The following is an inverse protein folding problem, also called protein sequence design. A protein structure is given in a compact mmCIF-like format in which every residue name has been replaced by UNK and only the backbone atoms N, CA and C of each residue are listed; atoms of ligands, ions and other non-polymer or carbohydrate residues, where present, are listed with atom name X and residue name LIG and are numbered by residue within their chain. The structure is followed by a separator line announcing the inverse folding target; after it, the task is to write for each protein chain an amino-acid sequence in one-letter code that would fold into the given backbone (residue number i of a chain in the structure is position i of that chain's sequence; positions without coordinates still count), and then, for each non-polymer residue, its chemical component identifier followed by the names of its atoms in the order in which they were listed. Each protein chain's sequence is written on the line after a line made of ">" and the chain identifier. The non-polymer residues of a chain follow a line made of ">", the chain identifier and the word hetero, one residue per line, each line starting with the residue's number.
data_IF_775079158003
#
_entry.id   IF_775079158003
#
_cell.length_a   1.000
_cell.length_b   1.000
_cell.length_c   1.000
_cell.angle_alpha   90.00
_cell.angle_beta   90.00
_cell.angle_gamma   90.00
#
_symmetry.space_group_name_H-M   'P 1'
#
loop_
_entity.id
_entity.type
_entity.pdbx_description
1 polymer ?
#
# COMPACT_ATOMS: atom_id res chain seq x y z
N UNK A 1 17.33 3.52 -3.70
CA UNK A 1 16.56 4.62 -2.63
C UNK A 1 14.80 4.65 -3.03
N UNK A 2 13.87 3.92 -2.61
CA UNK A 2 12.88 4.06 -2.64
C UNK A 2 12.29 5.60 -2.30
N UNK A 3 11.68 6.34 -3.30
CA UNK A 3 11.18 7.71 -3.68
C UNK A 3 9.87 7.95 -2.60
N UNK A 4 10.19 7.82 -1.87
CA UNK A 4 8.25 7.95 -0.81
C UNK A 4 8.15 9.28 -1.00
N UNK A 5 9.38 10.49 -1.04
CA UNK A 5 9.34 11.98 -0.72
C UNK A 5 8.15 12.22 -1.70
N UNK A 6 7.33 11.89 -2.43
CA UNK A 6 6.41 12.42 -3.28
C UNK A 6 5.44 11.46 -3.38
N UNK A 7 5.20 11.22 -1.89
CA UNK A 7 3.61 10.28 -1.50
C UNK A 7 3.05 11.13 -0.38
N UNK A 8 2.00 10.87 -0.89
CA UNK A 8 0.96 11.83 0.00
C UNK A 8 -0.07 10.90 -0.01
N UNK A 9 -1.02 11.56 1.54
CA UNK A 9 -2.45 11.04 1.89
C UNK A 9 -3.55 11.21 0.66
N UNK A 10 -4.54 10.58 0.67
CA UNK A 10 -5.10 10.12 -0.61
C UNK A 10 -4.68 9.87 -1.97
N UNK A 11 -3.78 9.90 -2.34
CA UNK A 11 -3.14 8.86 -3.20
C UNK A 11 -3.35 7.36 -3.59
N UNK A 12 -3.52 7.39 -5.02
CA UNK A 12 -4.14 6.32 -5.39
C UNK A 12 -3.02 5.47 -5.69
N UNK A 13 -2.71 4.05 -5.11
CA UNK A 13 -1.99 3.02 -5.24
C UNK A 13 -2.58 1.88 -6.09
N UNK A 14 -1.96 1.52 -7.69
CA UNK A 14 -1.92 1.05 -8.68
C UNK A 14 -0.58 -0.17 -8.83
N UNK A 15 -0.85 -1.28 -9.03
CA UNK A 15 -0.23 -2.41 -9.29
C UNK A 15 0.79 -1.79 -10.69
N UNK A 16 1.57 -2.79 -10.91
CA UNK A 16 2.66 -3.18 -12.18
C UNK A 16 1.65 -3.25 -13.32
N UNK A 17 0.73 -3.97 -13.03
CA UNK A 17 -0.27 -4.47 -13.93
C UNK A 17 -1.64 -2.94 -14.45
N UNK A 18 -1.51 -2.26 -13.56
CA UNK A 18 -2.48 -0.93 -13.34
C UNK A 18 -3.80 -1.15 -12.85
N UNK A 19 -3.79 -2.23 -12.19
CA UNK A 19 -5.14 -2.51 -11.38
C UNK A 19 -4.68 -1.58 -10.01
N UNK A 20 -5.96 -1.15 -9.65
CA UNK A 20 -6.49 -0.17 -8.52
C UNK A 20 -5.40 -1.37 -7.25
N UNK A 21 -5.08 -0.87 -6.41
CA UNK A 21 -4.80 -1.84 -4.94
C UNK A 21 -5.64 -1.13 -3.75
N UNK A 22 -5.58 0.30 -3.50
CA UNK A 22 -5.68 1.24 -2.56
C UNK A 22 -5.27 2.42 -3.23
N UNK A 23 -5.98 3.26 -1.89
CA UNK A 23 -5.60 4.73 -1.39
C UNK A 23 -4.48 4.75 -0.25
N UNK A 24 -3.90 5.74 -0.22
CA UNK A 24 -2.77 6.01 0.36
C UNK A 24 -3.45 6.92 1.71
N UNK A 25 -3.70 6.33 2.76
CA UNK A 25 -4.44 6.82 4.27
C UNK A 25 -2.53 7.88 4.70
N UNK A 26 -1.65 7.57 4.83
CA UNK A 26 -0.30 8.30 5.34
C UNK A 26 1.19 7.43 5.21
N UNK A 27 1.88 7.90 5.03
CA UNK A 27 3.26 7.25 5.08
C UNK A 27 3.81 7.22 5.95
N UNK A 28 4.31 5.79 6.84
CA UNK A 28 4.87 5.80 8.14
C UNK A 28 6.25 4.49 7.97
N UNK A 29 7.01 5.17 8.54
CA UNK A 29 7.97 3.88 8.83
C UNK A 29 9.05 3.73 7.47
N UNK A 30 8.52 4.05 6.50
CA UNK A 30 9.00 3.50 4.97
C UNK A 30 8.18 2.89 4.65
N UNK A 31 7.01 2.86 4.85
CA UNK A 31 5.67 1.97 4.31
C UNK A 31 4.44 2.76 4.33
N UNK A 32 3.48 2.56 3.52
CA UNK A 32 2.63 3.29 2.39
C UNK A 32 1.29 2.81 3.55
N UNK A 33 0.41 3.04 4.37
CA UNK A 33 -0.55 2.60 5.16
C UNK A 33 -1.79 3.13 4.00
N UNK A 34 -2.33 1.87 4.18
CA UNK A 34 -3.66 2.24 2.50
C UNK A 34 -4.82 2.30 3.70
N UNK A 35 -5.84 3.11 3.26
CA UNK A 35 -7.14 3.38 3.86
C UNK A 35 -8.05 2.05 4.01
N UNK A 36 -8.65 1.72 4.51
CA UNK A 36 -9.62 0.82 5.45
C UNK A 36 -10.70 0.37 4.36
N UNK A 37 -11.21 1.51 3.25
CA UNK A 37 -12.41 1.54 3.32
C UNK A 37 -12.57 0.52 1.58
N UNK A 38 -11.20 0.77 1.01
CA UNK A 38 -10.87 0.04 -0.30
C UNK A 38 -9.95 -1.44 -1.12
N UNK A 39 -10.02 -1.54 0.09
CA UNK A 39 -8.34 -3.01 -0.28
C UNK A 39 -9.84 -3.98 -0.88
N UNK A 40 -9.48 -4.76 -1.52
CA UNK A 40 -9.86 -5.77 -2.53
C UNK A 40 -10.35 -6.70 -1.57
N UNK A 41 -11.29 -7.01 -1.27
CA UNK A 41 -11.67 -8.39 0.08
C UNK A 41 -11.89 -7.72 0.86
N UNK A 42 -13.73 -7.57 0.95
CA UNK A 42 -14.30 -7.21 1.68
C UNK A 42 -14.25 -7.38 3.50
N UNK A 43 -14.05 -6.30 4.04
CA UNK A 43 -14.60 -6.69 5.29
C UNK A 43 -13.55 -7.88 6.22
N UNK A 44 -12.69 -7.69 6.14
CA UNK A 44 -11.93 -7.76 7.26
C UNK A 44 -11.84 -6.87 8.85
N UNK A 45 -12.11 -7.12 9.37
CA UNK A 45 -12.75 -5.87 10.76
C UNK A 45 -11.66 -5.60 11.34
N UNK A 46 -10.42 -5.48 11.28
CA UNK A 46 -9.39 -4.77 12.32
C UNK A 46 -8.21 -4.46 11.55
N UNK A 47 -7.37 -4.56 10.53
CA UNK A 47 -6.36 -4.54 9.76
C UNK A 47 -6.01 -3.61 8.82
N UNK A 48 -4.79 -3.05 9.44
CA UNK A 48 -4.02 -1.84 8.00
C UNK A 48 -3.22 -2.68 7.08
N UNK A 49 -3.94 -2.42 5.82
CA UNK A 49 -2.99 -2.77 4.92
C UNK A 49 -1.25 -1.94 4.53
N UNK A 50 -0.48 -2.88 4.55
CA UNK A 50 0.92 -2.02 4.59
C UNK A 50 1.35 -2.38 3.27
N UNK A 51 1.73 -1.04 2.57
CA UNK A 51 3.29 -1.20 1.02
C UNK A 51 4.00 -0.70 1.54
N UNK A 52 4.89 -1.87 1.45
CA UNK A 52 6.17 -1.61 2.15
C UNK A 52 7.06 -0.31 0.44
N UNK A 53 7.41 0.83 0.96
CA UNK A 53 8.10 1.93 0.05
C UNK A 53 8.88 1.27 -1.10
N UNK A 54 9.43 0.12 -0.49
CA UNK A 54 10.69 -0.60 -1.59
C UNK A 54 9.93 -1.31 -3.07
N UNK A 55 8.67 -0.99 -2.75
CA UNK A 55 7.87 -1.44 -3.83
C UNK A 55 7.53 -0.28 -4.99
N UNK A 56 8.08 0.83 -4.23
CA UNK A 56 7.38 1.88 -5.06
C UNK A 56 8.15 1.93 -6.34
N UNK A 57 7.32 1.57 -7.60
CA UNK A 57 8.51 2.02 -8.82
C UNK A 57 8.42 3.15 -9.63
N UNK A 58 6.97 3.66 -9.01
CA UNK A 58 7.11 5.68 -9.58
C UNK A 58 5.76 6.57 -9.28
N UNK A 59 6.00 7.35 -8.84
CA UNK A 59 5.03 8.21 -8.42
C UNK A 59 3.99 9.26 -9.60
N UNK A 60 2.81 8.95 -10.14
CA UNK A 60 2.96 9.53 -11.39
C UNK A 60 1.44 10.24 -11.13
N UNK A 61 1.60 11.83 -11.06
CA UNK A 61 0.69 12.90 -11.05
C UNK A 61 0.15 12.46 -9.13
N UNK A 62 -1.09 11.84 -9.27
CA UNK A 62 -1.69 11.40 -7.73
C UNK A 62 -2.04 10.08 -7.71
N UNK A 63 -1.22 9.40 -8.60
CA UNK A 63 -1.00 7.85 -8.79
C UNK A 63 0.71 7.05 -8.09
N UNK A 64 0.59 6.15 -7.28
CA UNK A 64 2.04 5.33 -6.52
C UNK A 64 1.57 4.39 -7.38
N UNK A 65 2.95 3.95 -8.92
CA UNK A 65 2.95 2.76 -9.14
C UNK A 65 3.55 1.57 -8.44
N UNK A 66 2.76 0.92 -8.11
CA UNK A 66 3.84 -0.31 -7.92
C UNK A 66 4.62 -1.08 -8.91
N UNK A 67 5.77 -1.71 -8.35
CA UNK A 67 6.80 -2.59 -8.70
C UNK A 67 6.09 -4.15 -9.23
N UNK A 68 5.23 -4.53 -8.06
CA UNK A 68 4.24 -5.47 -7.93
C UNK A 68 2.80 -5.53 -8.72
N UNK A 69 2.51 -6.27 -9.03
CA UNK A 69 1.21 -6.49 -9.31
C UNK A 69 0.00 -6.24 -8.49
N UNK A 70 -1.49 -5.93 -8.42
CA UNK A 70 -2.31 -5.51 -7.79
C UNK A 70 -2.28 -6.73 -7.09
N UNK A 71 -2.71 -8.22 -7.27
CA UNK A 71 -2.76 -9.32 -6.58
C UNK A 71 -1.20 -10.26 -6.41
N UNK A 72 -0.36 -9.52 -6.61
CA UNK A 72 0.87 -9.84 -6.11
C UNK A 72 1.47 -8.86 -5.21
N UNK A 73 1.02 -7.47 -4.86
CA UNK A 73 1.30 -6.42 -3.99
C UNK A 73 1.05 -6.94 -2.84
N UNK A 74 1.94 -7.36 -1.90
CA UNK A 74 2.05 -8.43 -0.70
C UNK A 74 1.73 -7.19 0.38
N UNK A 75 0.61 -7.39 0.56
CA UNK A 75 -0.24 -5.98 1.60
C UNK A 75 0.48 -6.88 2.61
N UNK A 76 1.03 -6.43 3.51
CA UNK A 76 1.39 -6.86 5.01
C UNK A 76 0.63 -6.34 5.50
N UNK A 77 -0.24 -7.24 6.21
CA UNK A 77 -1.64 -7.12 6.91
C UNK A 77 -0.57 -6.56 8.60
N UNK A 78 -0.51 -5.32 9.20
CA UNK A 78 -0.25 -5.28 10.52
C UNK A 78 -1.44 -5.68 11.53
N UNK A 79 -1.29 -6.91 12.03
CA UNK A 79 -2.19 -7.41 12.88
C UNK A 79 -1.55 -6.43 14.26
N UNK A 80 -2.34 -5.89 15.21
CA UNK A 80 -2.05 -5.17 16.28
C UNK A 80 -1.27 -5.89 17.24
N UNK A 81 -0.26 -6.71 17.24
CA UNK A 81 0.89 -6.77 17.85
C UNK A 81 1.67 -7.45 16.78
N UNK A 82 2.80 -6.98 16.89
CA UNK A 82 4.41 -7.32 16.57
C UNK A 82 4.34 -8.30 16.28
N UNK A 83 3.83 -9.48 15.95
CA UNK A 83 3.90 -11.13 16.09
C UNK A 83 3.98 -11.52 14.46
N UNK A 84 5.08 -11.37 13.89
CA UNK A 84 5.17 -11.98 13.03
C UNK A 84 4.85 -13.51 12.89
N UNK A 85 3.62 -14.32 12.77
CA UNK A 85 3.42 -15.28 12.59
C UNK A 85 3.93 -16.15 11.58
N UNK A 86 5.03 -16.98 11.62
CA UNK A 86 5.98 -17.93 11.18
C UNK A 86 5.21 -19.35 10.58
#
# INVERSE_FOLDING_TARGET
>A
MSNLSGIREHMEVIGADGVHVGIVDRVEGGRIKLTKAEAPGGSHEGHHHYVPGILVAAVEGDKVRLSADAANAELFEEEQDGKTRH
#
